data_IF_351902944245
#
_entry.id   IF_351902944245
#
_cell.length_a   1.000
_cell.length_b   1.000
_cell.length_c   1.000
_cell.angle_alpha   90.00
_cell.angle_beta   90.00
_cell.angle_gamma   90.00
#
_symmetry.space_group_name_H-M   'P 1'
#
loop_
_entity.id
_entity.type
_entity.pdbx_description
1 polymer ?
#
# COMPACT_ATOMS: atom_id res chain seq x y z
N UNK A 1 0.05 -17.78 10.33
CA UNK A 1 1.05 -18.02 9.46
C UNK A 1 0.04 -17.83 8.27
N UNK A 2 0.71 -16.77 7.70
CA UNK A 2 0.70 -16.76 6.32
C UNK A 2 -0.38 -15.08 6.48
N UNK A 3 0.74 -13.94 6.73
CA UNK A 3 0.48 -12.66 5.93
C UNK A 3 1.44 -12.17 5.02
N UNK A 4 2.27 -12.36 4.87
CA UNK A 4 3.78 -12.55 3.74
C UNK A 4 3.12 -12.84 2.56
N UNK A 5 2.42 -13.72 2.00
CA UNK A 5 1.88 -13.12 0.52
C UNK A 5 1.26 -12.49 0.13
N UNK A 6 0.09 -11.46 1.01
CA UNK A 6 -0.52 -10.61 -0.16
C UNK A 6 0.48 -9.44 0.51
N UNK A 7 1.51 -9.12 0.83
CA UNK A 7 2.82 -8.10 1.08
C UNK A 7 3.14 -8.05 -0.63
N UNK A 8 3.75 -9.55 -0.74
CA UNK A 8 3.98 -9.54 -2.08
C UNK A 8 3.36 -9.61 -3.01
N UNK A 9 2.37 -9.75 -3.14
CA UNK A 9 1.43 -9.40 -4.59
C UNK A 9 1.08 -7.64 -4.54
N UNK A 10 0.91 -7.17 -3.21
CA UNK A 10 1.61 -5.32 -3.85
C UNK A 10 2.41 -4.78 -4.43
N UNK A 11 3.61 -5.53 -4.28
CA UNK A 11 4.81 -5.16 -5.26
C UNK A 11 4.65 -5.37 -6.53
N UNK A 12 3.61 -6.81 -7.04
CA UNK A 12 3.42 -6.92 -8.58
C UNK A 12 2.89 -5.86 -9.23
N UNK A 13 2.22 -4.79 -8.10
CA UNK A 13 1.62 -3.83 -9.12
C UNK A 13 2.24 -2.23 -9.32
N UNK A 14 2.98 -2.12 -8.24
CA UNK A 14 3.69 -0.62 -8.17
C UNK A 14 5.26 -0.82 -7.54
N UNK A 15 6.30 -0.20 -8.16
CA UNK A 15 7.17 0.60 -7.40
C UNK A 15 7.44 1.58 -7.00
N UNK A 16 7.67 1.70 -5.68
CA UNK A 16 7.62 3.42 -4.88
C UNK A 16 9.38 3.17 -4.72
N UNK A 17 10.07 5.01 -5.20
CA UNK A 17 10.84 5.32 -4.98
C UNK A 17 11.25 5.38 -3.61
N UNK A 18 12.61 5.32 -3.40
CA UNK A 18 12.90 5.19 -1.71
C UNK A 18 12.63 6.68 -1.14
N UNK A 19 12.24 7.42 -1.64
CA UNK A 19 11.59 9.22 -0.97
C UNK A 19 10.09 8.82 -1.39
N UNK A 20 9.22 8.49 -1.79
CA UNK A 20 7.88 8.13 -2.08
C UNK A 20 7.37 6.91 -0.66
N UNK A 21 8.15 6.03 -0.80
CA UNK A 21 8.21 5.18 0.03
C UNK A 21 8.21 5.21 1.57
N UNK A 22 8.58 6.34 1.64
CA UNK A 22 8.89 6.77 2.99
C UNK A 22 7.76 7.71 3.23
N UNK A 23 7.29 8.43 2.45
CA UNK A 23 5.71 9.05 2.76
C UNK A 23 4.44 7.92 3.16
N UNK A 24 4.90 7.22 1.98
CA UNK A 24 3.59 5.66 2.18
C UNK A 24 3.59 5.18 3.37
N UNK A 25 4.91 4.93 4.01
CA UNK A 25 4.64 4.34 5.39
C UNK A 25 4.50 5.41 6.47
N UNK A 26 4.47 7.08 6.03
CA UNK A 26 3.90 7.49 7.13
C UNK A 26 2.70 7.53 7.41
N UNK A 27 1.81 7.61 5.93
CA UNK A 27 0.97 7.74 5.84
C UNK A 27 0.15 5.83 6.32
N UNK A 28 0.41 4.95 6.16
CA UNK A 28 -0.04 3.65 6.84
C UNK A 28 0.37 3.61 8.03
N UNK A 29 1.23 4.36 8.81
CA UNK A 29 1.42 4.32 10.32
C UNK A 29 0.51 5.33 10.43
N UNK A 30 -0.73 6.46 9.97
CA UNK A 30 -1.61 7.06 10.53
C UNK A 30 -2.61 6.40 10.39
N UNK A 31 -2.74 5.75 9.41
CA UNK A 31 -3.81 4.64 8.73
C UNK A 31 -4.27 3.30 10.48
N UNK A 32 -2.70 2.84 10.45
CA UNK A 32 -2.27 1.83 11.40
C UNK A 32 -2.26 2.35 13.20
N UNK A 33 -3.23 3.87 13.10
CA UNK A 33 -3.04 4.32 14.53
C UNK A 33 -5.03 4.41 14.44
N UNK A 34 -5.89 3.88 13.06
CA UNK A 34 -6.85 4.58 13.59
C UNK A 34 -7.96 3.40 13.43
N UNK A 35 -7.06 2.33 12.85
CA UNK A 35 -8.20 1.01 13.55
C UNK A 35 -7.22 -0.49 12.79
N UNK A 36 -7.82 -1.05 12.78
CA UNK A 36 -7.31 -2.70 12.90
C UNK A 36 -6.68 -3.18 11.51
N UNK A 37 -7.37 -2.73 10.27
CA UNK A 37 -7.33 -3.21 8.81
C UNK A 37 -7.47 -1.82 7.83
N UNK A 38 -6.59 -2.26 6.81
CA UNK A 38 -6.74 -0.86 5.86
C UNK A 38 -6.99 -2.08 4.59
N UNK A 39 -7.60 -1.10 3.64
CA UNK A 39 -7.54 -1.55 1.78
C UNK A 39 -6.09 -0.51 1.35
N UNK A 40 -5.79 -1.28 0.28
CA UNK A 40 -4.89 -0.50 -0.44
C UNK A 40 -5.86 -1.24 -1.48
N UNK A 41 -5.96 0.17 -2.34
CA UNK A 41 -6.49 0.20 -3.73
C UNK A 41 -5.66 0.80 -4.82
N UNK A 42 -5.49 0.32 -5.66
CA UNK A 42 -4.56 0.40 -6.81
C UNK A 42 -5.74 0.62 -7.62
N UNK A 43 -5.26 1.88 -8.76
CA UNK A 43 -5.99 2.88 -10.26
C UNK A 43 -4.93 3.06 -10.90
N UNK A 44 -4.85 2.93 -12.37
CA UNK A 44 -4.28 3.59 -13.10
C UNK A 44 -3.98 4.67 -12.74
N UNK A 45 -4.54 5.61 -12.11
CA UNK A 45 -4.42 7.11 -11.81
C UNK A 45 -3.84 7.09 -10.51
N UNK A 46 -3.84 6.43 -9.35
CA UNK A 46 -4.14 6.31 -8.25
C UNK A 46 -3.80 5.23 -7.44
N UNK A 47 -2.61 5.73 -6.23
CA UNK A 47 -2.82 4.41 -5.41
C UNK A 47 -3.30 5.17 -3.71
N UNK A 48 -4.23 4.27 -3.52
CA UNK A 48 -5.46 4.62 -2.56
C UNK A 48 -4.87 3.96 -1.03
N UNK A 49 -4.64 3.97 -0.13
CA UNK A 49 -4.56 3.70 1.30
C UNK A 49 -5.93 4.29 2.12
N UNK A 50 -7.08 3.79 2.84
CA UNK A 50 -7.99 3.63 3.02
C UNK A 50 -8.08 2.99 4.77
N UNK A 51 -7.99 3.30 5.61
CA UNK A 51 -8.92 2.49 7.07
C UNK A 51 -10.04 3.73 7.56
N UNK A 52 -10.36 2.60 8.65
CA UNK A 52 -11.23 3.08 9.36
C UNK A 52 -11.08 2.78 10.76
N UNK A 53 -12.10 3.54 11.78
CA UNK A 53 -12.03 2.58 13.60
C UNK A 53 -12.78 1.64 13.02
N UNK A 54 -12.56 0.88 14.73
CA UNK A 54 -13.25 -0.16 14.42
C UNK A 54 -14.95 -0.61 14.97
N UNK A 55 -14.80 1.40 15.64
CA UNK A 55 -16.48 1.58 15.78
C UNK A 55 -17.12 2.04 14.17
N UNK A 56 -16.32 2.17 13.13
CA UNK A 56 -17.03 2.22 11.61
C UNK A 56 -17.49 3.67 12.25
N UNK A 57 -16.72 4.69 12.80
CA UNK A 57 -17.56 6.07 13.59
C UNK A 57 -16.63 7.20 12.92
N UNK A 58 -15.11 7.04 12.13
CA UNK A 58 -14.57 7.97 11.68
C UNK A 58 -13.49 7.06 11.02
N UNK A 59 -13.05 7.95 9.44
CA UNK A 59 -12.37 7.00 8.44
C UNK A 59 -11.50 8.30 7.90
N UNK A 60 -10.41 7.75 7.14
CA UNK A 60 -9.50 8.32 6.91
C UNK A 60 -8.81 7.66 5.43
N UNK A 61 -8.08 8.54 4.78
CA UNK A 61 -7.89 7.87 3.53
C UNK A 61 -6.56 9.20 2.89
N UNK A 62 -5.25 7.99 2.41
CA UNK A 62 -4.29 9.04 2.34
C UNK A 62 -4.74 8.10 -0.44
N UNK A 63 -4.35 9.55 -0.65
CA UNK A 63 -4.40 9.09 -2.54
C UNK A 63 -3.19 9.94 -2.78
N UNK A 64 -2.33 8.74 -3.30
CA UNK A 64 -1.24 9.38 -3.88
C UNK A 64 -1.09 9.15 -5.70
N UNK A 65 -1.11 10.09 -5.91
CA UNK A 65 -1.27 10.31 -7.72
C UNK A 65 -0.14 9.69 -8.29
N UNK A 66 -0.64 9.65 -9.86
CA UNK A 66 0.03 8.52 -10.71
C UNK A 66 2.00 9.00 -10.73
N UNK A 67 2.29 10.22 -10.33
CA UNK A 67 3.90 10.74 -10.24
C UNK A 67 4.29 9.88 -8.67
N UNK A 68 4.26 9.64 -8.05
CA UNK A 68 4.46 9.45 -6.81
C UNK A 68 5.15 7.50 -6.74
N UNK A 69 4.62 6.72 -7.85
CA UNK A 69 4.08 5.39 -8.12
C UNK A 69 4.93 5.08 -9.67
N UNK A 70 5.84 3.69 -9.63
CA UNK A 70 5.96 3.14 -11.48
C UNK A 70 4.92 2.48 -11.28
N UNK A 71 3.96 2.07 -12.32
CA UNK A 71 3.44 0.82 -12.07
C UNK A 71 4.25 -0.22 -12.90
N UNK A 72 4.46 -1.55 -12.29
CA UNK A 72 4.69 -2.48 -12.66
C UNK A 72 4.36 -3.57 -13.88
N UNK A 73 5.17 -3.15 -15.12
CA UNK A 73 4.19 -3.47 -16.06
C UNK A 73 3.98 -5.26 -16.46
N UNK A 74 3.49 -5.78 -15.82
CA UNK A 74 2.51 -6.72 -16.08
C UNK A 74 2.27 -7.56 -17.07
N UNK A 75 2.86 -8.44 -17.86
CA UNK A 75 3.06 -8.54 -19.31
C UNK A 75 1.63 -9.11 -19.63
N UNK A 76 0.41 -8.53 -19.33
CA UNK A 76 -0.42 -9.05 -20.28
C UNK A 76 -1.42 -7.22 -20.39
N UNK A 77 -1.26 -7.47 -21.88
CA UNK A 77 -1.61 -6.47 -22.70
C UNK A 77 -3.13 -5.80 -22.18
N UNK A 78 -4.34 -6.79 -21.50
CA UNK A 78 -5.81 -6.75 -21.37
C UNK A 78 -6.76 -6.02 -20.46
N UNK A 79 -5.99 -5.63 -19.54
CA UNK A 79 -6.42 -4.81 -18.35
C UNK A 79 -5.99 -3.67 -18.04
N UNK A 80 -5.58 -2.91 -18.43
CA UNK A 80 -5.23 -1.53 -18.24
C UNK A 80 -5.90 -0.56 -17.32
N UNK A 81 -7.29 -1.11 -17.08
CA UNK A 81 -8.46 -0.30 -16.84
C UNK A 81 -8.77 -0.51 -15.08
N UNK A 82 -8.49 -1.98 -14.65
CA UNK A 82 -9.08 -2.49 -13.70
C UNK A 82 -8.72 -1.79 -12.21
N UNK A 83 -9.73 -1.18 -11.75
CA UNK A 83 -9.20 -1.04 -10.05
C UNK A 83 -8.99 -2.28 -9.32
N UNK A 84 -8.09 -2.31 -8.44
CA UNK A 84 -7.31 -3.60 -7.83
C UNK A 84 -7.49 -3.19 -6.33
N UNK A 85 -8.63 -3.91 -5.26
CA UNK A 85 -8.22 -3.60 -3.93
C UNK A 85 -7.86 -5.03 -3.00
N UNK A 86 -6.84 -4.43 -2.37
CA UNK A 86 -6.09 -5.61 -0.90
C UNK A 86 -7.16 -5.30 -0.18
N UNK A 87 -7.37 -5.67 1.17
CA UNK A 87 -7.80 -5.28 2.50
C UNK A 87 -6.69 -6.56 3.29
N UNK A 88 -5.90 -5.63 4.12
CA UNK A 88 -4.22 -6.34 4.79
C UNK A 88 -4.74 -5.74 6.09
N UNK A 89 -4.08 -6.29 7.33
CA UNK A 89 -3.67 -5.66 8.76
C UNK A 89 -3.15 -4.27 8.70
N UNK A 90 -3.32 -3.41 8.94
CA UNK A 90 -2.69 -2.13 9.28
C UNK A 90 -1.59 -1.90 9.46
N UNK A 91 -1.47 -2.58 10.82
CA UNK A 91 -0.14 -2.77 11.51
C UNK A 91 1.10 -3.51 10.95
N UNK A 92 0.25 -4.95 10.95
CA UNK A 92 0.98 -5.98 9.91
C UNK A 92 2.25 -5.19 8.51
N UNK A 93 1.00 -4.72 7.74
CA UNK A 93 1.29 -3.77 6.78
C UNK A 93 2.54 -2.70 7.20
N UNK A 94 2.55 -1.84 8.27
CA UNK A 94 3.20 -1.07 8.65
C UNK A 94 4.75 -1.47 9.04
N UNK A 95 4.79 -2.98 9.77
CA UNK A 95 5.82 -3.15 10.04
C UNK A 95 6.44 -4.06 8.90
N UNK A 96 5.60 -4.79 7.64
CA UNK A 96 6.51 -5.06 6.35
C UNK A 96 7.02 -4.12 5.38
N UNK A 97 6.22 -2.96 5.79
CA UNK A 97 6.90 -2.33 5.10
C UNK A 97 8.46 -1.09 5.20
N UNK A 98 8.48 -1.23 7.40
CA UNK A 98 9.25 -1.22 8.27
C UNK A 98 10.97 -1.78 7.74
N UNK A 99 10.35 -3.12 7.53
CA UNK A 99 11.96 -4.41 7.35
C UNK A 99 11.99 -4.05 5.59
N UNK A 100 11.23 -3.77 4.83
CA UNK A 100 11.78 -3.15 3.23
C UNK A 100 13.05 -1.93 3.07
N UNK A 101 12.80 -1.07 4.51
CA UNK A 101 13.70 -0.28 4.25
C UNK A 101 15.07 -0.62 4.85
N UNK A 102 15.23 -1.27 5.54
CA UNK A 102 16.51 -1.80 6.28
C UNK A 102 17.24 -3.16 5.06
N UNK A 103 16.34 -3.23 4.92
CA UNK A 103 17.12 -4.33 3.00
C UNK A 103 17.92 -3.38 2.27
N UNK A 104 16.97 -1.97 1.78
CA UNK A 104 17.61 -0.78 0.98
C UNK A 104 19.14 -0.24 1.70
N UNK A 105 18.79 -0.01 2.81
CA UNK A 105 19.86 0.56 3.14
C UNK A 105 21.40 -0.35 3.16
N UNK A 106 21.21 -1.54 2.90
CA UNK A 106 22.24 -2.59 3.30
C UNK A 106 22.99 -2.87 1.21
N UNK A 107 22.19 -1.73 0.49
CA UNK A 107 22.43 -2.30 -1.05
C UNK A 107 23.07 -1.17 -0.99
#
# INVERSE_FOLDING_TARGET
>A
MVAVTQVSSINTFFELSAGSLRIFQRAVQCIAKLGRDAAVIFRPEELVIHGADDGHSAASQFAFRRNFFRCTPSGSEASVQQERRVVVQARGLAVALRGSQQRTARR
#
